data_IF_660635258417
#
_entry.id   IF_660635258417
#
_cell.length_a   1.000
_cell.length_b   1.000
_cell.length_c   1.000
_cell.angle_alpha   90.00
_cell.angle_beta   90.00
_cell.angle_gamma   90.00
#
_symmetry.space_group_name_H-M   'P 1'
#
loop_
_entity.id
_entity.type
_entity.pdbx_description
1 polymer ?
#
# COMPACT_ATOMS: atom_id res chain seq x y z
N UNK A 1 -9.87 -88.37 19.05
CA UNK A 1 -9.06 -88.59 17.77
C UNK A 1 -9.33 -87.91 16.72
N UNK A 2 -8.46 -87.05 16.11
CA UNK A 2 -8.70 -85.98 15.20
C UNK A 2 -8.15 -87.00 14.13
N UNK A 3 -8.22 -86.53 12.88
CA UNK A 3 -8.22 -84.79 11.87
C UNK A 3 -9.04 -84.38 10.51
N UNK A 4 -9.12 -83.33 10.03
CA UNK A 4 -7.80 -82.71 9.47
C UNK A 4 -8.05 -81.36 9.26
N UNK A 5 -6.97 -80.51 9.63
CA UNK A 5 -6.88 -79.34 8.28
C UNK A 5 -7.30 -78.90 7.19
N UNK A 6 -7.52 -78.44 6.81
CA UNK A 6 -7.92 -77.67 5.34
C UNK A 6 -8.72 -76.22 5.30
N UNK A 7 -7.30 -75.04 5.25
CA UNK A 7 -7.44 -74.01 4.66
C UNK A 7 -8.83 -73.56 4.30
N UNK A 8 -9.09 -72.19 4.45
CA UNK A 8 -10.48 -71.11 4.02
C UNK A 8 -9.68 -70.61 2.52
N UNK A 9 -10.90 -70.96 1.84
CA UNK A 9 -10.82 -70.76 0.87
C UNK A 9 -11.79 -69.38 0.57
N UNK A 10 -11.24 -68.38 0.54
CA UNK A 10 -12.34 -67.07 0.04
C UNK A 10 -12.54 -67.17 -0.97
N UNK A 11 -14.30 -67.17 -1.72
CA UNK A 11 -14.09 -67.04 -2.79
C UNK A 11 -14.58 -65.70 -3.42
N UNK A 12 -14.35 -65.26 -4.48
CA UNK A 12 -14.54 -64.49 -5.05
C UNK A 12 -15.95 -63.60 -5.00
N UNK A 13 -15.57 -62.43 -4.80
CA UNK A 13 -16.72 -61.41 -5.07
C UNK A 13 -16.24 -60.33 -5.71
N UNK A 14 -16.18 -60.58 -7.32
CA UNK A 14 -15.88 -58.75 -8.45
C UNK A 14 -16.76 -57.59 -7.49
N UNK A 15 -15.91 -56.86 -7.32
CA UNK A 15 -16.13 -55.23 -7.17
C UNK A 15 -15.23 -54.39 -7.89
N UNK A 16 -15.95 -54.30 -9.04
CA UNK A 16 -15.01 -53.22 -10.21
C UNK A 16 -14.78 -52.01 -9.56
N UNK A 17 -13.21 -51.94 -9.60
CA UNK A 17 -12.74 -50.74 -8.81
C UNK A 17 -12.68 -49.56 -10.30
N UNK A 18 -14.00 -48.50 -9.84
CA UNK A 18 -13.62 -47.60 -10.99
C UNK A 18 -12.65 -46.78 -10.66
N UNK A 19 -11.20 -46.93 -11.03
CA UNK A 19 -10.00 -45.79 -10.69
C UNK A 19 -10.81 -44.27 -11.43
N UNK A 20 -11.95 -43.62 -9.97
CA UNK A 20 -11.61 -42.37 -10.04
C UNK A 20 -10.51 -41.50 -9.92
N UNK A 21 -9.47 -41.36 -10.80
CA UNK A 21 -8.44 -40.53 -10.58
C UNK A 21 -9.19 -39.40 -10.18
N UNK A 22 -9.59 -38.50 -8.82
CA UNK A 22 -10.13 -37.73 -8.73
C UNK A 22 -8.80 -36.63 -8.42
N UNK A 23 -8.36 -36.21 -9.11
CA UNK A 23 -7.94 -34.47 -9.52
C UNK A 23 -8.07 -34.03 -8.56
N UNK A 24 -7.14 -33.44 -7.09
CA UNK A 24 -6.80 -32.59 -6.33
C UNK A 24 -6.78 -31.12 -7.23
N UNK A 25 -7.91 -30.34 -8.00
CA UNK A 25 -7.32 -29.24 -8.44
C UNK A 25 -8.24 -28.54 -6.89
N UNK A 26 -7.55 -28.48 -5.92
CA UNK A 26 -7.58 -27.65 -4.46
C UNK A 26 -6.70 -26.90 -4.50
N UNK A 27 -6.76 -25.38 -4.54
CA UNK A 27 -5.46 -24.39 -4.06
C UNK A 27 -4.17 -24.12 -4.91
N UNK A 28 -4.30 -23.88 -6.04
CA UNK A 28 -2.84 -23.12 -5.94
C UNK A 28 -3.79 -21.48 -6.32
N UNK A 29 -4.23 -21.21 -5.21
CA UNK A 29 -3.83 -19.90 -5.06
C UNK A 29 -2.60 -19.22 -4.22
N UNK A 30 -1.77 -19.23 -5.55
CA UNK A 30 -0.63 -18.82 -5.48
C UNK A 30 -0.90 -17.03 -4.60
N UNK A 31 -0.22 -17.67 -2.97
CA UNK A 31 -0.28 -16.19 -2.45
C UNK A 31 0.39 -15.64 -3.18
N UNK A 32 -0.33 -14.30 -3.74
CA UNK A 32 0.49 -13.34 -4.78
C UNK A 32 0.05 -11.97 -3.56
N UNK A 33 1.38 -11.59 -3.19
CA UNK A 33 1.66 -10.60 -2.25
C UNK A 33 0.39 -9.19 -3.01
N UNK A 34 -0.06 -8.66 -2.02
CA UNK A 34 -0.73 -7.45 -2.52
C UNK A 34 0.41 -6.08 -3.30
N UNK A 35 0.11 -6.06 -4.85
CA UNK A 35 0.62 -5.14 -5.10
C UNK A 35 1.09 -3.50 -4.17
N UNK A 36 2.12 -2.93 -3.72
CA UNK A 36 2.41 -1.73 -2.89
C UNK A 36 1.61 -0.52 -3.01
N UNK A 37 0.93 -0.86 -4.34
CA UNK A 37 -0.24 0.53 -4.48
C UNK A 37 -1.52 0.41 -4.70
N UNK A 38 -1.73 -1.06 -4.34
CA UNK A 38 -3.32 -1.78 -3.63
C UNK A 38 -3.67 -0.78 -2.24
N UNK A 39 -4.92 -0.55 -2.58
CA UNK A 39 -5.64 -0.09 -1.37
C UNK A 39 -6.37 -1.35 -0.55
N UNK A 40 -5.75 -1.36 0.59
CA UNK A 40 -7.03 -2.38 1.71
C UNK A 40 -8.40 -1.65 0.82
N UNK A 41 -9.57 -2.67 0.81
CA UNK A 41 -10.67 -2.50 0.95
C UNK A 41 -11.63 -3.39 1.97
N UNK A 42 -12.13 -2.64 2.59
CA UNK A 42 -13.51 -3.04 3.72
C UNK A 42 -14.06 -3.96 2.91
N UNK A 43 -14.42 -5.11 3.75
CA UNK A 43 -15.21 -6.32 3.66
C UNK A 43 -16.76 -5.64 2.48
N UNK A 44 -17.55 -4.54 3.44
CA UNK A 44 -18.67 -4.22 3.02
C UNK A 44 -18.28 -3.57 1.92
N UNK A 45 -17.45 -3.48 0.97
CA UNK A 45 -16.87 -2.42 0.14
C UNK A 45 -16.40 -3.79 -0.77
N UNK A 46 -16.48 -5.10 -1.21
CA UNK A 46 -15.83 -5.90 -2.10
C UNK A 46 -17.00 -6.03 -3.24
N UNK A 47 -18.10 -6.24 -3.17
CA UNK A 47 -18.94 -6.05 -4.18
C UNK A 47 -18.84 -4.84 -5.54
N UNK A 48 -18.74 -3.24 -4.03
CA UNK A 48 -18.16 -2.34 -4.98
C UNK A 48 -16.98 -2.83 -5.99
N UNK A 49 -15.86 -2.92 -5.11
CA UNK A 49 -14.64 -2.77 -5.68
C UNK A 49 -14.27 -4.25 -7.41
N UNK A 50 -14.68 -5.32 -6.55
CA UNK A 50 -15.67 -5.97 -8.20
C UNK A 50 -15.88 -5.03 -9.26
N UNK A 51 -17.12 -4.53 -8.94
CA UNK A 51 -18.12 -3.67 -10.16
C UNK A 51 -16.97 -2.65 -10.71
N UNK A 52 -15.99 -1.82 -9.65
CA UNK A 52 -14.81 -1.34 -10.26
C UNK A 52 -14.12 -1.84 -11.41
N UNK A 53 -13.31 -3.01 -10.81
CA UNK A 53 -12.35 -3.78 -11.81
C UNK A 53 -12.99 -3.95 -12.90
N UNK A 54 -14.47 -4.51 -13.05
CA UNK A 54 -14.97 -5.09 -14.64
C UNK A 54 -15.48 -3.10 -15.11
N UNK A 55 -14.85 -1.94 -14.67
CA UNK A 55 -15.56 -0.99 -14.94
C UNK A 55 -17.02 -0.81 -15.46
N UNK A 56 -17.77 -1.48 -14.08
CA UNK A 56 -19.01 -1.14 -14.36
C UNK A 56 -19.65 -0.10 -12.67
N UNK A 57 -19.32 1.39 -13.73
CA UNK A 57 -19.58 2.07 -12.25
C UNK A 57 -20.61 2.18 -11.91
N UNK A 58 -21.72 2.49 -12.78
CA UNK A 58 -22.93 2.15 -12.23
C UNK A 58 -23.87 1.18 -11.64
N UNK A 59 -23.40 0.14 -11.31
CA UNK A 59 -23.27 -1.24 -10.53
C UNK A 59 -22.86 -0.81 -9.53
N UNK A 60 -21.88 -0.51 -9.38
CA UNK A 60 -20.93 -0.07 -7.84
C UNK A 60 -21.20 1.28 -7.45
N UNK A 61 -21.86 1.80 -8.20
CA UNK A 61 -22.81 3.36 -7.48
C UNK A 61 -24.50 3.02 -6.90
N UNK A 62 -24.94 1.72 -7.39
CA UNK A 62 -25.88 0.56 -6.92
C UNK A 62 -25.58 0.17 -5.88
N UNK A 63 -24.34 -0.85 -5.55
CA UNK A 63 -24.28 -1.14 -4.44
C UNK A 63 -24.07 -0.24 -3.30
N UNK A 64 -23.24 1.15 -3.52
CA UNK A 64 -23.37 2.02 -2.27
C UNK A 64 -24.34 1.97 -1.97
N UNK A 65 -25.61 2.78 -3.13
CA UNK A 65 -27.00 3.11 -2.24
C UNK A 65 -27.18 2.15 -1.46
N UNK A 66 -27.24 0.97 -1.67
CA UNK A 66 -28.22 0.26 -1.47
C UNK A 66 -27.27 -0.30 -0.07
N UNK A 67 -25.95 0.17 0.25
CA UNK A 67 -25.11 -0.16 1.35
C UNK A 67 -25.51 0.75 2.28
N UNK A 68 -25.54 2.22 1.62
CA UNK A 68 -25.92 3.43 2.43
C UNK A 68 -27.39 3.68 3.31
N UNK A 69 -28.53 3.29 2.52
CA UNK A 69 -29.40 2.62 3.51
C UNK A 69 -29.32 1.85 4.92
N UNK A 70 -28.72 0.57 4.32
CA UNK A 70 -28.74 -0.61 5.41
C UNK A 70 -27.78 0.31 6.55
N UNK A 71 -26.13 1.03 6.30
CA UNK A 71 -25.66 1.99 7.24
C UNK A 71 -26.40 3.07 8.05
N UNK A 72 -27.46 3.48 7.42
CA UNK A 72 -28.19 4.50 8.10
C UNK A 72 -29.31 3.70 9.53
N UNK A 73 -29.77 2.53 8.93
CA UNK A 73 -30.59 1.96 9.65
C UNK A 73 -29.59 1.88 11.16
N UNK A 74 -28.70 0.86 10.62
CA UNK A 74 -27.70 0.57 11.98
C UNK A 74 -27.28 1.55 12.55
N UNK A 75 -26.90 3.10 12.02
CA UNK A 75 -26.34 4.23 12.73
C UNK A 75 -24.78 3.91 12.74
N UNK A 76 -23.88 3.17 11.90
CA UNK A 76 -22.85 2.99 11.56
C UNK A 76 -22.36 4.75 10.66
N UNK A 77 -22.04 5.56 11.53
CA UNK A 77 -21.29 6.63 10.92
C UNK A 77 -20.39 6.77 10.42
N UNK A 78 -19.41 5.80 11.23
CA UNK A 78 -18.21 5.50 10.13
C UNK A 78 -18.29 5.18 8.74
N UNK A 79 -19.28 3.97 8.68
CA UNK A 79 -19.35 3.33 7.29
C UNK A 79 -20.04 3.97 6.43
N UNK A 80 -21.26 5.64 6.80
CA UNK A 80 -21.61 6.53 6.09
C UNK A 80 -20.12 7.21 5.87
N UNK A 81 -19.20 8.10 6.34
CA UNK A 81 -18.92 8.37 5.75
C UNK A 81 -17.90 8.15 4.81
N UNK A 82 -17.77 6.73 4.81
CA UNK A 82 -16.38 5.51 4.01
C UNK A 82 -17.49 5.60 2.40
N UNK A 83 -19.00 5.28 2.89
CA UNK A 83 -19.63 5.35 1.52
C UNK A 83 -19.86 6.63 0.97
N UNK A 84 -19.75 7.55 1.78
CA UNK A 84 -20.08 8.84 0.71
C UNK A 84 -18.91 9.52 -0.16
N UNK A 85 -17.33 8.86 0.97
CA UNK A 85 -16.12 8.93 -0.07
C UNK A 85 -16.18 7.89 -1.17
N UNK A 86 -16.47 7.04 -1.23
CA UNK A 86 -16.35 6.14 -2.83
C UNK A 86 -17.51 6.49 -3.34
N UNK A 87 -18.77 6.92 -2.75
CA UNK A 87 -19.34 7.87 -3.95
C UNK A 87 -18.82 8.50 -4.98
N UNK A 88 -18.28 9.43 -4.26
CA UNK A 88 -17.50 10.73 -4.88
C UNK A 88 -16.28 9.78 -6.11
N UNK A 89 -15.59 8.86 -5.11
CA UNK A 89 -14.73 8.49 -6.12
C UNK A 89 -14.89 7.49 -7.20
N UNK A 90 -15.87 6.70 -7.44
CA UNK A 90 -16.43 6.31 -8.42
C UNK A 90 -17.22 7.19 -9.80
N UNK A 91 -17.94 8.20 -8.91
CA UNK A 91 -18.44 9.48 -10.16
C UNK A 91 -17.04 9.94 -10.72
N UNK A 92 -15.94 10.09 -9.51
CA UNK A 92 -14.90 11.05 -10.69
C UNK A 92 -13.92 9.73 -11.62
N UNK A 93 -13.98 8.22 -10.97
CA UNK A 93 -13.52 6.88 -11.89
C UNK A 93 -14.48 7.19 -13.28
N UNK A 94 -15.64 7.28 -13.29
CA UNK A 94 -16.75 7.23 -14.33
C UNK A 94 -16.56 8.66 -15.20
N UNK A 95 -16.51 9.64 -14.91
CA UNK A 95 -15.74 10.59 -15.35
C UNK A 95 -14.57 10.64 -16.24
N UNK A 96 -13.49 9.55 -15.47
CA UNK A 96 -12.61 9.71 -16.24
C UNK A 96 -12.39 8.72 -16.90
N UNK A 97 -13.10 7.34 -16.99
CA UNK A 97 -13.10 6.25 -17.77
C UNK A 97 -13.74 6.76 -19.08
N UNK A 98 -15.13 7.70 -19.04
CA UNK A 98 -15.20 8.16 -20.07
C UNK A 98 -14.35 8.99 -21.38
N UNK A 99 -13.07 9.41 -20.71
CA UNK A 99 -11.88 10.16 -21.53
C UNK A 99 -11.47 8.98 -22.41
N UNK A 100 -11.65 7.56 -21.81
CA UNK A 100 -10.76 6.68 -22.35
C UNK A 100 -11.69 5.87 -23.28
N UNK A 101 -13.09 5.64 -22.65
CA UNK A 101 -13.29 5.18 -23.00
C UNK A 101 -13.53 4.45 -25.06
N UNK A 102 -13.06 4.84 -25.59
CA UNK A 102 -12.89 4.44 -27.11
C UNK A 102 -11.39 3.93 -27.15
N UNK A 103 -10.62 4.34 -26.78
CA UNK A 103 -9.85 3.49 -26.49
C UNK A 103 -10.10 1.74 -25.66
N UNK A 104 -10.56 2.26 -24.66
CA UNK A 104 -10.96 0.62 -24.34
C UNK A 104 -11.93 0.01 -25.36
N UNK A 105 -12.89 0.35 -26.10
CA UNK A 105 -13.29 -0.29 -27.23
C UNK A 105 -12.33 -1.08 -27.87
N UNK A 106 -11.52 0.14 -28.25
CA UNK A 106 -10.20 -0.19 -29.76
C UNK A 106 -9.85 -1.35 -28.88
N UNK A 107 -9.35 -1.61 -27.87
CA UNK A 107 -8.49 -2.64 -27.40
C UNK A 107 -9.11 -3.83 -26.94
N UNK A 108 -10.85 -3.60 -27.39
CA UNK A 108 -11.47 -4.94 -26.77
C UNK A 108 -11.71 -5.51 -28.05
N UNK A 109 -11.61 -4.87 -29.05
CA UNK A 109 -11.56 -5.33 -30.57
C UNK A 109 -10.29 -5.89 -30.95
N UNK A 110 -9.15 -4.96 -31.19
CA UNK A 110 -8.00 -5.48 -32.11
C UNK A 110 -6.65 -5.42 -31.37
N UNK A 111 -7.19 -5.33 -29.91
CA UNK A 111 -5.33 -5.55 -28.96
C UNK A 111 -4.60 -4.44 -29.25
N UNK A 112 -5.00 -3.51 -29.74
CA UNK A 112 -4.27 -2.57 -30.49
C UNK A 112 -2.97 -2.14 -29.09
N UNK A 113 -1.85 -1.45 -29.74
CA UNK A 113 -0.81 -1.80 -28.32
C UNK A 113 -1.21 0.18 -28.24
N UNK A 114 -1.38 1.08 -28.57
CA UNK A 114 -1.66 2.39 -28.32
C UNK A 114 -2.94 2.33 -27.67
N UNK A 115 -3.86 1.65 -27.34
CA UNK A 115 -5.19 2.07 -27.06
C UNK A 115 -4.74 1.05 -25.40
N UNK A 116 -3.83 -0.20 -25.47
CA UNK A 116 -3.36 -0.59 -24.29
C UNK A 116 -2.45 0.40 -23.30
N UNK A 117 -2.11 1.04 -23.99
CA UNK A 117 -0.88 1.99 -23.34
C UNK A 117 -2.38 2.81 -22.31
N UNK A 118 -3.10 3.53 -23.25
CA UNK A 118 -3.84 4.82 -22.73
C UNK A 118 -4.36 4.00 -21.96
N UNK A 119 -5.40 3.23 -21.96
CA UNK A 119 -6.06 2.19 -20.75
C UNK A 119 -5.42 1.66 -19.57
N UNK A 120 -3.96 0.97 -19.81
CA UNK A 120 -3.24 0.95 -18.66
C UNK A 120 -2.88 2.03 -17.73
N UNK A 121 -2.62 3.36 -18.81
CA UNK A 121 -2.40 4.31 -17.48
C UNK A 121 -3.32 4.68 -16.69
N UNK A 122 -4.95 4.50 -17.27
CA UNK A 122 -6.31 4.22 -16.45
C UNK A 122 -5.74 3.53 -15.34
N UNK A 123 -5.89 3.05 -15.42
CA UNK A 123 -5.64 1.96 -14.45
C UNK A 123 -4.67 1.88 -13.75
N UNK A 124 -3.51 2.24 -13.58
CA UNK A 124 -2.50 2.52 -13.04
C UNK A 124 -2.68 4.06 -11.87
N UNK A 125 -2.91 5.19 -12.98
CA UNK A 125 -2.98 6.50 -12.32
C UNK A 125 -4.24 6.91 -11.58
N UNK A 126 -5.66 6.44 -12.25
CA UNK A 126 -6.69 6.68 -11.46
C UNK A 126 -7.62 6.08 -10.90
N UNK A 127 -7.44 4.56 -11.00
CA UNK A 127 -8.09 3.61 -10.07
C UNK A 127 -6.88 3.32 -9.24
N UNK A 128 -5.53 2.82 -9.16
CA UNK A 128 -4.86 2.36 -8.96
C UNK A 128 -4.78 0.90 -8.74
N UNK A 129 -4.86 0.51 -9.58
CA UNK A 129 -5.35 -0.93 -9.97
C UNK A 129 -3.71 -1.44 -10.75
N UNK A 130 -2.73 -1.41 -10.48
CA UNK A 130 -1.33 -1.48 -10.94
C UNK A 130 -1.37 -2.88 -11.70
N UNK A 131 -1.82 -4.00 -10.70
CA UNK A 131 -1.80 -5.50 -11.24
C UNK A 131 -2.10 -5.16 -13.01
N UNK A 132 -3.65 -5.08 -13.03
CA UNK A 132 -4.17 -5.16 -14.04
C UNK A 132 -3.80 -3.88 -15.17
N UNK A 133 -3.42 -2.84 -14.95
CA UNK A 133 -2.65 -1.66 -15.92
C UNK A 133 -1.20 -2.19 -16.27
N UNK A 134 -0.42 -3.20 -15.39
CA UNK A 134 1.16 -3.85 -15.90
C UNK A 134 0.64 -4.78 -16.75
N UNK A 135 -0.22 -5.23 -16.52
CA UNK A 135 -0.83 -6.44 -17.65
C UNK A 135 -1.35 -5.76 -19.16
N UNK A 136 -2.03 -4.76 -18.97
CA UNK A 136 -2.01 -4.39 -20.13
C UNK A 136 -0.80 -3.19 -20.70
N UNK A 137 -0.04 -2.77 -19.58
CA UNK A 137 1.56 -2.63 -20.35
C UNK A 137 2.35 -3.47 -21.36
N UNK A 138 2.28 -4.73 -20.69
CA UNK A 138 2.64 -5.62 -21.17
C UNK A 138 2.75 -5.65 -23.21
N UNK A 139 1.40 -5.48 -23.51
CA UNK A 139 1.16 -5.32 -24.41
C UNK A 139 0.90 -3.48 -24.78
N UNK A 140 1.81 -2.98 -24.72
CA UNK A 140 1.86 -1.64 -25.23
C UNK A 140 3.02 -1.36 -26.62
N UNK A 141 3.04 0.07 -27.28
CA UNK A 141 3.47 -0.25 -28.36
C UNK A 141 4.77 0.17 -28.03
N UNK A 142 5.16 0.58 -26.91
CA UNK A 142 6.77 1.15 -26.58
C UNK A 142 7.80 -0.64 -25.95
N UNK A 143 8.89 -0.78 -26.85
CA UNK A 143 9.30 -2.40 -26.05
C UNK A 143 9.86 -1.90 -24.75
N UNK A 144 10.79 -1.14 -24.32
CA UNK A 144 11.04 -0.90 -23.00
C UNK A 144 9.80 -1.18 -21.82
N UNK A 145 8.79 0.36 -22.17
CA UNK A 145 7.54 -0.05 -21.31
C UNK A 145 6.96 -1.30 -20.99
N UNK A 146 7.09 -2.25 -22.27
CA UNK A 146 6.30 -3.84 -21.76
C UNK A 146 7.46 -4.58 -21.20
N UNK A 147 8.86 -4.45 -21.26
CA UNK A 147 9.87 -4.96 -20.82
C UNK A 147 9.71 -4.64 -19.06
N UNK A 148 9.37 -3.55 -18.71
CA UNK A 148 9.59 -2.53 -17.42
C UNK A 148 8.40 -3.30 -16.71
N UNK A 149 7.39 -3.46 -17.55
CA UNK A 149 5.94 -3.49 -16.46
C UNK A 149 6.15 -5.23 -16.68
N UNK A 150 6.33 -6.30 -17.36
CA UNK A 150 7.01 -7.64 -17.13
C UNK A 150 7.67 -7.67 -16.21
N UNK A 151 8.79 -7.76 -16.00
CA UNK A 151 9.77 -7.29 -14.78
C UNK A 151 9.11 -7.02 -13.50
N UNK A 152 8.06 -5.91 -13.25
CA UNK A 152 7.36 -5.42 -12.06
C UNK A 152 6.57 -6.77 -12.02
N UNK A 153 5.53 -7.20 -12.90
CA UNK A 153 4.65 -8.68 -12.93
C UNK A 153 5.41 -9.76 -12.15
N UNK A 154 6.76 -9.46 -12.09
CA UNK A 154 7.37 -10.66 -11.32
C UNK A 154 7.75 -10.37 -10.51
N UNK A 155 7.26 -9.45 -8.98
CA UNK A 155 7.45 -8.69 -8.01
C UNK A 155 9.22 -8.82 -7.83
N UNK A 156 10.03 -8.94 -8.08
CA UNK A 156 11.69 -9.20 -7.76
C UNK A 156 11.74 -8.78 -6.08
N UNK A 157 12.00 -10.06 -5.52
CA UNK A 157 12.63 -9.18 -4.11
C UNK A 157 14.11 -9.32 -3.75
N UNK A 158 15.41 -9.61 -4.60
CA UNK A 158 16.63 -9.08 -4.44
C UNK A 158 16.64 -7.83 -4.91
N UNK A 159 17.51 -6.65 -3.58
CA UNK A 159 17.89 -5.76 -3.74
C UNK A 159 18.13 -5.15 -5.35
N UNK A 160 19.43 -5.88 -5.88
CA UNK A 160 19.91 -5.76 -7.33
C UNK A 160 19.04 -5.65 -8.39
N UNK A 161 17.83 -6.47 -7.82
CA UNK A 161 16.92 -6.65 -9.05
C UNK A 161 15.71 -5.23 -9.30
N UNK A 162 15.31 -5.22 -8.06
CA UNK A 162 14.71 -4.20 -7.63
C UNK A 162 14.93 -2.60 -7.66
N UNK A 163 16.62 -2.77 -7.72
CA UNK A 163 17.40 -1.24 -8.34
C UNK A 163 16.73 -0.97 -9.11
N UNK A 164 17.30 -2.40 -10.51
CA UNK A 164 17.49 -2.31 -11.73
C UNK A 164 16.14 -1.73 -12.76
N UNK A 165 14.75 -2.39 -11.53
CA UNK A 165 13.79 -2.25 -12.14
C UNK A 165 12.80 -0.70 -11.63
N UNK A 166 13.57 -0.32 -10.81
CA UNK A 166 13.57 1.52 -10.46
C UNK A 166 14.24 1.96 -11.19
N UNK A 167 15.11 2.19 -11.84
CA UNK A 167 15.98 2.69 -12.96
C UNK A 167 15.33 2.34 -14.46
N UNK A 168 14.66 1.30 -14.59
CA UNK A 168 14.00 1.14 -15.77
C UNK A 168 12.78 2.11 -16.12
N UNK A 169 12.12 1.60 -14.38
CA UNK A 169 10.63 2.87 -14.67
C UNK A 169 11.21 4.25 -14.56
N UNK A 170 12.12 4.59 -13.91
CA UNK A 170 12.80 6.18 -14.28
C UNK A 170 13.03 6.35 -15.82
N UNK A 171 13.70 5.28 -16.77
CA UNK A 171 13.99 5.70 -17.82
C UNK A 171 12.78 5.91 -18.42
N UNK A 172 11.79 5.04 -18.52
CA UNK A 172 10.09 5.35 -19.60
C UNK A 172 9.33 6.80 -18.56
N UNK A 173 9.69 6.76 -17.66
CA UNK A 173 9.26 8.02 -17.30
C UNK A 173 9.89 9.47 -18.09
N UNK A 174 10.97 9.24 -18.48
CA UNK A 174 11.68 10.42 -18.90
C UNK A 174 10.55 10.93 -20.53
N UNK A 175 9.89 9.80 -20.91
CA UNK A 175 9.35 9.73 -22.17
C UNK A 175 8.35 10.27 -22.08
N UNK A 176 7.42 10.19 -20.83
CA UNK A 176 6.52 10.86 -20.45
C UNK A 176 5.83 11.75 -20.10
N UNK A 177 4.98 12.39 -19.96
CA UNK A 177 4.38 14.06 -19.24
C UNK A 177 3.67 13.85 -18.17
N UNK A 178 3.53 14.48 -17.74
CA UNK A 178 2.24 15.23 -16.42
C UNK A 178 2.30 14.22 -16.07
N UNK A 179 0.64 13.54 -15.29
CA UNK A 179 0.51 12.40 -14.40
C UNK A 179 0.92 11.21 -14.11
N UNK A 180 1.58 10.84 -15.62
CA UNK A 180 1.82 9.57 -16.48
C UNK A 180 3.25 9.42 -15.84
N UNK A 181 4.17 10.72 -16.00
CA UNK A 181 5.74 10.66 -15.91
C UNK A 181 5.47 10.63 -14.00
N UNK A 182 4.80 11.66 -13.41
CA UNK A 182 5.29 10.94 -11.80
C UNK A 182 4.73 9.61 -11.45
N UNK A 183 3.37 8.89 -12.05
CA UNK A 183 2.97 7.56 -11.86
C UNK A 183 4.21 6.68 -11.82
N UNK A 184 4.62 6.99 -12.87
CA UNK A 184 6.07 6.21 -13.36
C UNK A 184 7.39 6.29 -12.28
N UNK A 185 7.57 7.27 -11.86
CA UNK A 185 8.36 8.51 -11.07
C UNK A 185 8.34 7.46 -9.74
N UNK A 186 7.32 7.54 -9.34
CA UNK A 186 6.79 7.04 -7.60
C UNK A 186 6.70 5.31 -7.96
N UNK A 187 7.09 4.86 -8.84
CA UNK A 187 6.71 3.36 -9.12
C UNK A 187 8.41 2.92 -9.10
N UNK A 188 8.73 3.69 -9.75
CA UNK A 188 10.78 3.42 -9.47
C UNK A 188 10.75 3.49 -8.03
N UNK A 189 10.66 4.92 -7.77
CA UNK A 189 10.56 5.26 -5.86
C UNK A 189 10.51 3.92 -5.08
N UNK A 190 9.07 3.56 -4.96
CA UNK A 190 8.72 2.39 -4.09
C UNK A 190 10.07 1.37 -4.56
N UNK A 191 10.06 0.80 -5.94
CA UNK A 191 11.02 -0.37 -6.05
C UNK A 191 12.77 0.18 -5.17
N UNK A 192 13.00 1.29 -5.57
CA UNK A 192 14.01 1.61 -4.99
C UNK A 192 14.17 2.11 -3.81
N UNK A 193 13.19 2.07 -2.65
CA UNK A 193 13.20 2.40 -1.73
C UNK A 193 13.47 1.04 -0.91
N UNK A 194 12.90 0.17 -1.58
CA UNK A 194 12.79 -1.53 -0.54
C UNK A 194 14.34 -2.02 -1.22
N UNK A 195 14.94 -1.72 -2.15
CA UNK A 195 16.13 -2.14 -2.63
C UNK A 195 17.43 -1.42 -1.40
N UNK A 196 17.11 0.14 -1.35
CA UNK A 196 18.37 1.18 -0.79
C UNK A 196 18.94 0.85 0.42
N UNK A 197 18.03 -0.01 1.43
CA UNK A 197 19.04 -0.72 2.67
C UNK A 197 20.01 -1.30 2.40
N UNK A 198 19.76 -2.26 1.50
CA UNK A 198 20.54 -3.18 1.36
C UNK A 198 22.01 -3.53 0.10
N UNK A 199 21.87 -2.16 -0.52
CA UNK A 199 22.82 -0.95 -1.75
C UNK A 199 24.28 -1.23 -0.91
N UNK A 200 25.33 -1.45 -1.82
CA UNK A 200 26.27 -0.58 -1.41
C UNK A 200 26.15 0.73 -1.49
N UNK A 201 26.49 1.86 -0.96
CA UNK A 201 26.61 3.36 -0.87
C UNK A 201 26.92 3.74 -2.17
N UNK A 202 28.11 3.08 -3.51
CA UNK A 202 28.37 3.53 -4.70
C UNK A 202 27.09 3.06 -5.46
N UNK A 203 26.38 2.28 -5.21
CA UNK A 203 25.40 2.17 -6.04
C UNK A 203 23.98 2.86 -5.83
N UNK A 204 24.00 3.68 -5.13
CA UNK A 204 23.16 4.73 -4.04
C UNK A 204 23.04 5.64 -4.69
N UNK A 205 24.50 6.49 -4.79
CA UNK A 205 24.89 7.52 -5.11
C UNK A 205 23.85 8.09 -6.48
N UNK A 206 23.82 7.81 -7.57
CA UNK A 206 22.91 8.50 -9.08
C UNK A 206 21.05 8.58 -8.94
N UNK A 207 21.01 7.06 -7.90
CA UNK A 207 19.52 6.79 -7.58
C UNK A 207 19.32 7.97 -6.25
N UNK A 208 19.91 8.12 -5.36
CA UNK A 208 19.58 9.38 -4.47
C UNK A 208 19.48 10.66 -4.89
N UNK A 209 20.36 10.64 -6.04
CA UNK A 209 20.06 12.42 -7.05
C UNK A 209 18.69 12.24 -7.37
N UNK A 210 18.29 11.03 -7.93
CA UNK A 210 17.34 11.00 -9.01
C UNK A 210 16.09 10.99 -8.52
N UNK A 211 15.89 10.15 -6.96
CA UNK A 211 14.84 10.01 -5.77
C UNK A 211 15.06 11.51 -5.20
N UNK A 212 15.87 12.17 -5.36
CA UNK A 212 15.46 13.77 -4.60
C UNK A 212 15.04 14.91 -6.23
N UNK A 213 14.70 14.39 -6.95
CA UNK A 213 14.21 15.53 -8.26
C UNK A 213 12.49 14.86 -8.33
N UNK A 214 12.19 13.57 -7.48
CA UNK A 214 10.92 13.54 -7.73
C UNK A 214 10.19 14.06 -7.14
N UNK A 215 8.73 15.03 -7.50
CA UNK A 215 8.17 16.19 -6.88
C UNK A 215 7.14 15.04 -5.99
N UNK A 216 6.98 15.39 -4.74
CA UNK A 216 5.68 14.99 -3.71
C UNK A 216 5.30 16.00 -2.96
N UNK A 217 3.84 15.32 -3.27
CA UNK A 217 2.74 16.51 -2.61
C UNK A 217 1.94 15.51 -1.30
N UNK A 218 2.06 16.26 -0.61
CA UNK A 218 1.26 15.53 0.52
C UNK A 218 -0.51 16.08 0.20
N UNK A 219 -1.31 15.40 0.18
CA UNK A 219 -3.15 15.78 0.13
C UNK A 219 -3.74 14.71 1.47
N UNK A 220 -2.69 13.96 2.09
CA UNK A 220 -3.68 12.91 3.14
C UNK A 220 -2.08 12.68 3.71
N UNK A 221 -2.27 13.07 5.26
CA UNK A 221 -1.39 12.43 6.36
C UNK A 221 -2.11 11.13 7.50
N UNK A 222 -1.84 10.12 7.53
CA UNK A 222 -2.27 9.33 8.93
C UNK A 222 -0.93 9.04 9.61
N UNK A 223 -1.25 9.19 10.92
CA UNK A 223 -0.83 9.52 12.21
C UNK A 223 -1.19 8.13 12.94
N UNK A 224 -0.83 6.97 12.95
CA UNK A 224 -0.91 5.67 13.66
C UNK A 224 -0.54 5.99 15.16
N UNK A 225 -1.25 5.99 16.02
CA UNK A 225 -1.06 5.59 17.66
C UNK A 225 -0.70 4.07 17.69
N UNK A 226 -0.17 4.02 18.86
CA UNK A 226 0.71 2.68 19.33
C UNK A 226 -0.07 2.73 21.13
N UNK A 227 -0.84 0.99 21.12
CA UNK A 227 -0.52 0.92 22.74
C UNK A 227 -0.11 0.02 24.17
N UNK A 228 1.45 -0.08 23.20
CA UNK A 228 2.03 -0.88 23.34
C UNK A 228 1.56 -2.44 23.76
N UNK A 229 1.43 -3.22 23.18
CA UNK A 229 0.73 -4.48 22.56
C UNK A 229 0.01 -4.82 24.23
N UNK A 230 0.33 -6.02 24.80
CA UNK A 230 -0.54 -6.14 26.57
C UNK A 230 -0.15 -5.26 27.51
N UNK A 231 0.86 -4.29 27.45
CA UNK A 231 1.24 -3.16 28.29
C UNK A 231 0.11 -2.21 28.46
N UNK A 232 -0.37 -1.75 27.69
CA UNK A 232 -1.51 -0.78 27.45
C UNK A 232 -1.10 0.39 28.56
N UNK A 233 0.31 0.57 28.32
CA UNK A 233 0.67 1.96 29.59
C UNK A 233 1.26 3.18 28.97
N UNK A 234 1.16 2.94 27.13
CA UNK A 234 1.77 3.97 26.63
C UNK A 234 0.69 4.29 25.41
N UNK A 235 1.02 5.89 25.28
CA UNK A 235 0.04 6.29 23.75
C UNK A 235 0.44 7.67 23.55
N UNK A 236 0.52 8.38 22.52
CA UNK A 236 0.64 10.02 22.31
C UNK A 236 -1.23 10.47 22.29
N UNK A 237 -1.78 10.95 22.89
CA UNK A 237 -2.43 11.83 23.65
C UNK A 237 -2.87 13.15 22.15
N UNK A 238 -1.62 13.76 22.06
CA UNK A 238 -1.48 15.31 21.53
C UNK A 238 -0.10 15.35 20.28
N UNK A 239 -0.06 15.83 19.24
CA UNK A 239 1.00 15.90 18.44
C UNK A 239 0.66 16.88 17.91
N UNK A 240 2.36 17.98 17.31
CA UNK A 240 2.21 18.88 16.26
C UNK A 240 2.80 18.25 15.14
N UNK A 241 2.29 18.37 13.71
CA UNK A 241 2.45 17.92 12.41
C UNK A 241 3.24 18.98 11.59
N UNK A 242 4.73 18.35 11.33
CA UNK A 242 4.80 19.74 10.52
C UNK A 242 5.30 19.12 8.97
N UNK A 243 4.65 19.22 7.93
CA UNK A 243 5.66 19.56 6.48
C UNK A 243 6.84 20.20 6.62
N UNK A 244 7.90 19.44 6.12
CA UNK A 244 9.23 20.48 5.55
C UNK A 244 9.27 20.48 4.31
N UNK A 245 10.01 21.45 3.55
CA UNK A 245 10.64 21.12 2.27
C UNK A 245 12.20 22.01 2.40
N UNK A 246 12.93 21.27 2.39
CA UNK A 246 14.61 21.78 2.31
C UNK A 246 14.92 21.79 3.91
N UNK A 247 13.85 21.65 4.66
CA UNK A 247 14.32 22.21 6.14
C UNK A 247 13.29 23.27 6.72
N UNK A 248 12.89 23.64 6.27
CA UNK A 248 11.92 24.84 5.90
C UNK A 248 10.22 24.57 6.12
N UNK A 249 9.89 24.55 7.00
CA UNK A 249 8.16 24.53 7.69
C UNK A 249 7.16 24.93 6.27
N UNK A 250 6.60 24.45 5.58
CA UNK A 250 5.54 24.51 4.48
C UNK A 250 3.83 24.39 5.09
N UNK A 251 4.08 23.20 5.84
CA UNK A 251 2.57 23.56 6.79
C UNK A 251 2.44 22.71 7.92
N UNK A 252 2.14 23.33 8.74
CA UNK A 252 1.93 22.70 10.22
C UNK A 252 0.45 22.66 11.01
N UNK A 253 0.13 21.80 11.78
CA UNK A 253 -1.25 21.15 12.25
C UNK A 253 -0.89 20.74 13.85
N UNK A 254 -1.59 20.92 14.52
CA UNK A 254 -1.60 20.66 16.04
C UNK A 254 -3.18 19.67 15.93
N UNK A 255 -2.61 18.79 16.52
CA UNK A 255 -3.93 17.73 16.70
C UNK A 255 -3.88 16.83 17.89
N UNK A 256 -5.36 16.49 18.30
CA UNK A 256 -4.96 15.35 19.02
C UNK A 256 -5.69 14.02 18.30
N UNK A 257 -4.61 12.53 18.75
CA UNK A 257 -4.85 11.52 18.33
C UNK A 257 -5.63 10.69 19.68
N UNK A 258 -6.66 10.15 18.97
CA UNK A 258 -7.41 9.19 19.55
C UNK A 258 -6.18 7.82 20.08
N UNK A 259 -6.38 7.08 20.97
CA UNK A 259 -6.19 5.86 21.33
C UNK A 259 -7.28 5.01 21.82
N UNK A 260 -6.61 3.80 21.31
CA UNK A 260 -7.74 2.86 21.98
C UNK A 260 -6.50 1.56 22.40
N UNK A 261 -7.38 0.29 23.61
CA UNK A 261 -6.00 -0.50 23.74
C UNK A 261 -6.42 -1.65 23.23
N UNK A 262 -7.62 -1.65 22.52
CA UNK A 262 -8.16 -3.26 21.78
C UNK A 262 -8.15 -3.09 20.11
N UNK A 263 -8.16 -2.07 20.04
CA UNK A 263 -7.90 -1.43 18.57
C UNK A 263 -6.92 -0.64 17.78
N UNK A 264 -6.58 -0.68 16.47
CA UNK A 264 -5.78 0.56 15.77
C UNK A 264 -6.63 1.44 16.05
N UNK A 265 -5.91 2.81 16.20
CA UNK A 265 -6.25 4.27 16.65
C UNK A 265 -5.27 5.23 15.67
N UNK A 266 -5.96 6.27 14.95
CA UNK A 266 -5.04 7.11 13.97
C UNK A 266 -5.99 8.24 13.97
N UNK A 267 -4.84 9.30 13.43
CA UNK A 267 -5.62 10.58 13.00
C UNK A 267 -5.01 11.25 11.95
N UNK A 268 -6.35 11.68 10.78
CA UNK A 268 -6.09 11.84 9.43
C UNK A 268 -5.90 13.32 8.86
N UNK A 269 -5.55 13.96 8.61
CA UNK A 269 -5.01 15.07 8.27
C UNK A 269 -5.02 15.02 7.01
N UNK A 270 -5.45 16.45 6.38
CA UNK A 270 -5.82 16.56 4.79
C UNK A 270 -4.98 18.16 4.42
N UNK A 271 -3.37 17.89 4.30
CA UNK A 271 -2.81 19.31 3.78
C UNK A 271 -3.32 19.87 2.40
N UNK A 272 -3.27 21.05 2.13
CA UNK A 272 -3.86 21.43 0.64
C UNK A 272 -2.94 21.41 -0.69
N UNK A 273 -2.29 20.04 -0.67
CA UNK A 273 -1.26 18.99 -1.48
C UNK A 273 0.15 20.10 -1.60
N UNK A 274 0.63 20.62 -0.74
CA UNK A 274 2.03 21.41 -0.62
C UNK A 274 3.04 20.49 -0.73
N UNK A 275 3.84 20.58 -1.38
CA UNK A 275 5.47 20.42 -1.63
C UNK A 275 6.28 20.09 -0.61
N UNK A 276 6.75 18.83 -0.22
CA UNK A 276 7.31 18.92 0.81
C UNK A 276 8.72 17.59 0.93
N UNK A 277 9.69 17.30 1.38
CA UNK A 277 10.26 16.32 1.52
C UNK A 277 10.87 15.59 2.87
N UNK A 278 10.37 16.37 3.84
CA UNK A 278 10.38 15.66 5.17
C UNK A 278 8.82 16.14 5.47
N UNK A 279 8.77 15.06 6.66
CA UNK A 279 7.38 15.12 7.61
C UNK A 279 8.31 14.68 9.36
N UNK A 280 7.87 15.72 10.05
CA UNK A 280 8.14 15.74 11.54
C UNK A 280 6.71 15.68 12.60
N UNK A 281 6.90 14.66 13.16
CA UNK A 281 5.80 14.90 14.38
C UNK A 281 6.19 14.79 15.69
N UNK A 282 6.22 16.40 16.31
CA UNK A 282 6.44 16.49 17.87
C UNK A 282 5.47 16.02 18.83
N UNK A 283 5.89 15.01 19.55
CA UNK A 283 5.03 14.37 20.47
C UNK A 283 4.65 15.60 21.75
N UNK A 284 3.48 16.25 21.85
CA UNK A 284 3.27 17.26 22.87
C UNK A 284 2.38 16.75 24.01
N UNK A 285 1.81 15.73 23.94
CA UNK A 285 1.06 15.28 25.12
C UNK A 285 1.04 13.80 25.10
N UNK A 286 1.53 12.99 25.90
CA UNK A 286 1.13 11.27 26.46
C UNK A 286 0.43 11.10 27.34
N UNK A 287 -0.21 9.57 27.46
CA UNK A 287 -0.63 9.14 28.48
C UNK A 287 0.24 7.42 28.77
N UNK A 288 -0.04 7.76 30.05
CA UNK A 288 1.01 6.28 30.67
C UNK A 288 2.15 6.89 30.84
N UNK A 289 3.13 5.96 30.64
CA UNK A 289 4.68 6.11 31.20
C UNK A 289 5.59 6.80 29.64
N UNK A 290 4.61 7.09 28.78
CA UNK A 290 6.02 7.45 27.60
C UNK A 290 4.68 8.05 26.52
N UNK A 291 5.58 9.01 25.64
CA UNK A 291 4.95 8.69 23.70
C UNK A 291 5.13 7.49 22.99
N UNK A 292 4.94 7.97 22.16
CA UNK A 292 5.71 7.17 20.37
C UNK A 292 4.29 7.06 19.71
N UNK A 293 4.78 6.41 18.90
CA UNK A 293 3.93 6.16 17.60
C UNK A 293 3.98 5.17 17.02
N UNK A 294 2.33 4.37 16.00
CA UNK A 294 2.80 3.25 15.46
C UNK A 294 3.44 3.69 14.33
N UNK A 295 2.36 4.45 12.93
CA UNK A 295 3.01 4.40 11.83
C UNK A 295 2.75 5.79 11.45
N UNK A 296 3.47 6.26 11.00
CA UNK A 296 3.36 7.92 9.69
C UNK A 296 3.47 7.31 8.66
N UNK A 297 2.55 7.80 7.69
CA UNK A 297 2.23 7.64 6.46
C UNK A 297 1.31 9.00 5.79
N UNK A 298 2.33 9.47 4.87
CA UNK A 298 1.94 10.16 3.83
C UNK A 298 1.58 9.89 2.47
N UNK A 299 0.27 10.45 1.93
CA UNK A 299 0.14 10.24 0.50
C UNK A 299 -0.07 11.36 -0.34
N UNK A 300 0.68 11.13 -1.36
CA UNK A 300 0.54 11.61 -2.79
C UNK A 300 -0.85 10.86 -3.33
N UNK A 301 -1.85 11.72 -3.41
CA UNK A 301 -2.74 11.32 -4.05
C UNK A 301 -3.19 9.57 -3.11
N UNK A 302 -2.72 8.48 -3.64
CA UNK A 302 -3.59 7.18 -3.44
C UNK A 302 -2.16 6.38 -2.88
N UNK A 303 -0.72 6.81 -2.89
CA UNK A 303 0.40 6.13 -3.01
C UNK A 303 1.09 6.42 -1.86
N UNK A 304 0.95 6.40 -0.46
CA UNK A 304 2.30 5.93 0.26
C UNK A 304 3.47 6.13 0.47
N UNK A 305 4.31 7.50 0.30
CA UNK A 305 5.21 8.00 0.00
C UNK A 305 5.83 8.25 1.36
N UNK A 306 5.75 7.82 2.33
CA UNK A 306 6.52 7.62 3.61
C UNK A 306 7.25 6.03 3.47
N UNK A 307 6.42 5.37 2.96
CA UNK A 307 7.11 3.81 3.15
C UNK A 307 8.15 3.59 2.97
N UNK A 308 8.93 3.38 4.24
CA UNK A 308 10.54 2.23 3.58
C UNK A 308 11.35 3.88 3.83
N UNK A 309 10.81 5.20 4.43
CA UNK A 309 11.59 6.11 4.00
C UNK A 309 12.70 5.54 5.20
N UNK A 310 13.53 6.94 5.45
CA UNK A 310 14.53 6.97 6.68
C UNK A 310 14.05 7.99 7.61
N UNK A 311 14.05 7.43 8.89
CA UNK A 311 13.37 7.59 10.27
C UNK A 311 14.14 8.40 11.25
N UNK A 312 14.62 9.70 11.70
CA UNK A 312 15.09 10.17 12.58
C UNK A 312 14.59 10.62 13.88
N UNK A 313 14.85 10.05 14.52
CA UNK A 313 13.92 10.91 16.23
C UNK A 313 14.79 11.32 17.29
N UNK A 314 14.16 11.84 18.02
CA UNK A 314 14.71 13.00 19.59
C UNK A 314 15.35 11.76 20.45
N UNK A 315 15.06 10.70 20.92
CA UNK A 315 15.05 9.54 21.36
C UNK A 315 14.23 8.57 21.03
N UNK A 316 14.56 6.90 21.70
CA UNK A 316 14.10 6.05 21.63
C UNK A 316 13.61 5.16 23.13
N UNK A 317 13.27 4.32 23.28
CA UNK A 317 13.15 3.80 24.53
C UNK A 317 14.50 2.79 24.79
N UNK A 318 15.18 3.06 26.09
CA UNK A 318 16.33 2.89 26.32
C UNK A 318 17.53 2.15 24.83
N UNK A 319 16.97 2.85 23.92
CA UNK A 319 18.16 2.32 22.57
C UNK A 319 17.71 1.45 22.34
N UNK A 320 16.96 0.48 22.31
CA UNK A 320 16.23 -0.75 22.11
C UNK A 320 15.93 -0.50 20.70
N UNK A 321 16.38 -1.97 19.72
CA UNK A 321 16.50 -1.22 18.51
C UNK A 321 14.76 -2.24 18.12
N UNK A 322 13.65 -2.82 19.03
CA UNK A 322 12.71 -3.35 18.95
C UNK A 322 11.74 -1.95 18.47
N UNK A 323 12.40 -0.73 19.39
CA UNK A 323 11.48 0.49 19.32
C UNK A 323 12.28 1.60 18.18
N UNK A 324 12.94 1.06 17.72
CA UNK A 324 13.37 2.10 17.00
C UNK A 324 12.85 2.83 15.74
N UNK A 325 13.19 4.09 15.48
CA UNK A 325 12.45 4.96 14.77
C UNK A 325 11.81 4.82 13.44
N UNK A 326 12.37 3.33 12.82
CA UNK A 326 12.20 2.99 11.45
C UNK A 326 10.92 2.78 11.41
N UNK A 327 10.43 2.11 12.41
CA UNK A 327 9.28 1.44 12.63
C UNK A 327 8.14 2.23 12.20
N UNK A 328 8.15 3.55 12.16
CA UNK A 328 7.24 4.00 11.63
C UNK A 328 6.83 4.70 10.43
N UNK A 329 7.87 3.46 9.17
CA UNK A 329 7.48 3.74 8.11
C UNK A 329 7.60 2.02 7.43
N UNK A 330 7.08 1.30 8.21
CA UNK A 330 7.35 0.13 8.04
C UNK A 330 5.87 -0.75 7.56
N UNK A 331 4.93 -0.17 7.84
CA UNK A 331 3.60 -0.30 7.14
C UNK A 331 2.70 -1.37 8.47
N UNK A 332 3.54 -1.53 9.34
CA UNK A 332 2.38 -2.02 10.68
C UNK A 332 1.70 -0.42 11.07
N UNK A 333 0.44 -0.95 11.08
CA UNK A 333 -0.99 0.33 11.59
C UNK A 333 -0.96 -0.05 12.83
N UNK A 334 -1.16 -1.47 13.11
CA UNK A 334 -1.59 -2.89 14.31
C UNK A 334 -1.73 -1.90 15.28
N UNK A 335 -0.75 -1.34 15.74
CA UNK A 335 -0.40 -0.27 17.56
C UNK A 335 0.04 -1.36 18.07
N UNK A 336 -0.13 -2.58 17.73
CA UNK A 336 0.27 -3.55 18.56
C UNK A 336 1.76 -4.48 18.63
N UNK A 337 2.35 -3.79 17.29
CA UNK A 337 3.69 -4.69 17.12
C UNK A 337 4.26 -3.25 16.36
N UNK A 338 5.44 -3.22 15.73
CA UNK A 338 6.06 -2.94 14.94
C UNK A 338 6.13 -1.37 15.28
N UNK A 339 6.34 -0.63 16.73
CA UNK A 339 6.28 0.98 17.06
C UNK A 339 6.96 1.55 17.67
N UNK A 340 7.49 3.09 17.52
CA UNK A 340 8.03 3.39 17.98
C UNK A 340 7.67 4.32 19.06
N UNK A 341 8.89 4.22 20.25
CA UNK A 341 8.55 4.43 21.34
C UNK A 341 9.32 5.87 22.36
N UNK A 342 9.35 7.01 23.10
CA UNK A 342 9.69 7.51 23.85
C UNK A 342 10.61 7.19 25.48
N UNK A 343 11.55 7.63 25.72
CA UNK A 343 12.01 6.98 26.95
C UNK A 343 10.70 7.51 27.88
N UNK A 344 10.79 6.69 28.96
CA UNK A 344 9.67 7.17 29.80
C UNK A 344 9.66 8.92 30.45
N UNK A 345 8.51 9.32 30.59
CA UNK A 345 8.00 10.64 30.62
C UNK A 345 8.53 11.81 30.13
N UNK A 346 9.37 11.34 28.75
CA UNK A 346 9.82 12.30 27.98
C UNK A 346 8.67 12.60 26.79
N UNK A 347 8.48 13.99 26.11
CA UNK A 347 8.27 14.06 25.28
C UNK A 347 9.57 14.56 23.77
N UNK A 348 9.28 14.33 22.93
CA UNK A 348 10.41 13.95 21.79
C UNK A 348 9.60 14.53 20.50
N UNK A 349 10.19 13.79 19.56
CA UNK A 349 9.94 13.88 17.75
C UNK A 349 10.28 12.89 17.30
N UNK A 350 9.93 12.60 15.94
CA UNK A 350 10.39 11.98 14.86
C UNK A 350 10.17 12.54 13.76
N UNK A 351 11.11 12.72 12.58
CA UNK A 351 11.16 12.84 11.16
C UNK A 351 11.17 12.26 10.38
N UNK A 352 10.36 11.91 9.61
CA UNK A 352 10.71 11.05 8.26
C UNK A 352 11.64 12.06 7.08
N UNK A 353 12.31 11.25 6.40
CA UNK A 353 12.81 11.82 5.73
C UNK A 353 12.61 11.22 4.51
N UNK A 354 12.02 12.03 3.08
CA UNK A 354 11.61 11.26 2.22
C UNK A 354 12.24 10.85 1.16
N UNK A 355 13.91 11.85 1.24
CA UNK A 355 14.56 11.62 0.32
C UNK A 355 15.89 11.34 0.68
N UNK A 356 17.13 11.57 1.72
CA UNK A 356 18.06 11.18 2.37
C UNK A 356 17.94 9.88 2.97
N UNK A 357 19.05 9.11 2.99
CA UNK A 357 19.15 7.86 3.69
C UNK A 357 20.00 8.39 4.82
N UNK A 358 19.74 8.03 6.12
CA UNK A 358 19.90 8.25 7.39
C UNK A 358 20.13 6.76 7.73
N UNK A 359 21.76 6.00 7.47
CA UNK A 359 21.71 4.58 7.87
C UNK A 359 21.76 5.17 9.26
N UNK A 360 21.32 3.68 10.17
CA UNK A 360 21.05 3.48 11.89
C UNK A 360 22.19 4.55 12.40
N UNK A 361 21.67 5.70 13.26
CA UNK A 361 22.28 6.14 14.27
C UNK A 361 22.05 5.46 15.54
#
# INVERSE_FOLDING_TARGET
MTPPVVTLFLRSSMLVVFLFCSFAEANAQTNQRSDPFDQEVPLELHGVTQALQQNNFDQALKLLADLRKDALKTRNRQLQAEIITSMKEVNRLKREFIKVKKDYETFLKSKDPEAARVISNFYCLEKCDWNSGLQLLTKSDSPELRKTAAADLKRPSSPENQARLADAWWQVAEAEKGKVRKAYLLRGRYWYLLARPSLPAVERVDRDKKLALIPLEADKIVIWNQHNAQYLDRGTEACVVTLLLQGKPVWRKATRIPWDQDAPACQTLNPPAVRFDQIRVDVTQYRGNGGGLGEIEVFDNKINVASNCSVVASEYWEDNPKHHPTNLTNGDNSGATGYWLLNNRKNGWALVDLVNYLPFQ
#
